data_IF_207554960740
#
_entry.id   IF_207554960740
#
_cell.length_a   1.000
_cell.length_b   1.000
_cell.length_c   1.000
_cell.angle_alpha   90.00
_cell.angle_beta   90.00
_cell.angle_gamma   90.00
#
_symmetry.space_group_name_H-M   'P 1'
#
loop_
_entity.id
_entity.type
_entity.pdbx_description
1 polymer ?
#
# COMPACT_ATOMS: atom_id res chain seq x y z
N UNK A 1 -16.22 3.16 8.00
CA UNK A 1 -17.49 4.30 6.83
C UNK A 1 -16.78 3.31 5.32
N UNK A 2 -18.19 3.05 4.67
CA UNK A 2 -17.98 2.18 3.86
C UNK A 2 -17.28 3.34 2.30
N UNK A 3 -17.58 4.35 2.44
CA UNK A 3 -16.28 5.03 1.84
C UNK A 3 -15.21 4.80 1.54
N UNK A 4 -14.82 5.05 2.59
CA UNK A 4 -13.05 4.16 2.47
C UNK A 4 -12.87 2.77 2.18
N UNK A 5 -13.87 2.09 1.64
CA UNK A 5 -13.43 1.18 0.84
C UNK A 5 -14.01 1.15 -0.97
N UNK A 6 -14.15 2.08 -1.35
CA UNK A 6 -14.82 2.24 -2.89
C UNK A 6 -16.76 2.15 -2.53
N UNK A 7 -16.86 1.55 -1.80
CA UNK A 7 -18.15 1.17 -1.18
C UNK A 7 -18.22 -0.60 -1.02
N UNK A 8 -17.27 -1.33 -0.99
CA UNK A 8 -17.32 -2.63 -0.96
C UNK A 8 -17.30 -2.46 1.07
N UNK A 9 -17.28 -3.96 1.31
CA UNK A 9 -17.23 -4.52 2.67
C UNK A 9 -15.83 -4.28 3.23
N UNK A 10 -15.49 -3.78 4.24
CA UNK A 10 -14.06 -4.01 4.94
C UNK A 10 -13.36 -5.24 5.08
N UNK A 11 -12.23 -5.74 4.76
CA UNK A 11 -11.85 -7.51 4.47
C UNK A 11 -11.94 -8.09 6.02
N UNK A 12 -11.85 -9.14 6.52
CA UNK A 12 -11.70 -9.87 7.46
C UNK A 12 -10.15 -9.92 7.94
N UNK A 13 -8.82 -9.50 7.42
CA UNK A 13 -7.49 -9.28 7.78
C UNK A 13 -7.45 -7.79 7.21
N UNK A 14 -7.92 -6.56 8.12
CA UNK A 14 -7.33 -5.51 7.89
C UNK A 14 -5.70 -5.44 7.81
N UNK A 15 -4.99 -4.50 7.22
CA UNK A 15 -3.68 -4.17 7.54
C UNK A 15 -3.66 -3.76 8.75
N UNK A 16 -2.36 -4.08 9.07
CA UNK A 16 -1.40 -3.61 10.04
C UNK A 16 -1.10 -1.77 10.40
N UNK A 17 -1.73 -0.86 11.67
CA UNK A 17 -0.82 -0.13 11.80
C UNK A 17 0.55 0.11 11.50
N UNK A 18 0.64 1.41 11.57
CA UNK A 18 2.48 1.74 11.74
C UNK A 18 3.23 1.51 12.89
N UNK A 19 3.94 1.01 13.12
CA UNK A 19 4.85 0.39 14.34
C UNK A 19 5.23 1.59 15.24
N UNK A 20 5.08 2.57 15.22
CA UNK A 20 4.64 3.88 15.54
C UNK A 20 3.33 4.58 16.53
N UNK A 21 2.49 3.53 15.54
CA UNK A 21 1.09 3.66 16.61
C UNK A 21 0.96 3.56 17.63
N UNK A 22 -0.21 4.33 18.76
CA UNK A 22 -0.10 3.76 19.71
C UNK A 22 -1.45 2.68 19.91
N UNK A 23 -0.59 1.52 21.30
CA UNK A 23 -1.48 0.70 21.49
C UNK A 23 -3.02 0.59 21.03
N UNK A 24 -3.88 1.54 21.53
CA UNK A 24 -5.01 1.65 21.06
C UNK A 24 -5.46 1.50 19.44
N UNK A 25 -4.36 1.84 18.62
CA UNK A 25 -4.51 1.65 16.82
C UNK A 25 -4.47 -0.04 16.67
N UNK A 26 -3.39 -0.21 17.57
CA UNK A 26 -3.21 -2.00 17.64
C UNK A 26 -4.48 -3.15 17.91
N UNK A 27 -4.78 -2.70 19.33
CA UNK A 27 -5.76 -2.91 19.70
C UNK A 27 -7.63 -3.29 19.29
N UNK A 28 -7.73 -2.07 18.06
CA UNK A 28 -8.80 -1.94 17.53
C UNK A 28 -9.01 -2.37 16.43
N UNK A 29 -7.80 -2.82 15.97
CA UNK A 29 -7.36 -3.63 14.62
C UNK A 29 -7.36 -5.03 15.23
N UNK A 30 -7.08 -5.41 16.43
CA UNK A 30 -7.43 -7.17 17.02
C UNK A 30 -8.47 -7.21 17.15
N UNK A 31 -9.64 -6.16 17.76
CA UNK A 31 -10.79 -6.47 18.00
C UNK A 31 -11.45 -6.62 16.93
N UNK A 32 -11.29 -5.73 15.63
CA UNK A 32 -12.22 -5.57 14.79
C UNK A 32 -11.94 -7.00 13.72
N UNK A 33 -10.57 -7.48 13.71
CA UNK A 33 -10.63 -8.82 13.14
C UNK A 33 -11.06 -10.17 13.74
N UNK A 34 -10.75 -10.13 14.99
CA UNK A 34 -11.71 -10.84 15.79
C UNK A 34 -13.07 -11.41 15.56
N UNK A 35 -13.83 -10.02 15.89
CA UNK A 35 -14.77 -9.81 14.97
C UNK A 35 -15.64 -10.41 14.03
N UNK A 36 -15.12 -9.77 12.99
CA UNK A 36 -14.98 -9.65 11.67
C UNK A 36 -14.72 -11.56 11.64
N UNK A 37 -13.78 -12.02 11.60
CA UNK A 37 -13.82 -13.90 11.58
C UNK A 37 -14.89 -14.47 11.67
N UNK A 38 -15.46 -14.53 13.19
CA UNK A 38 -16.33 -14.61 13.98
C UNK A 38 -18.02 -14.51 13.41
N UNK A 39 -18.19 -13.62 12.20
CA UNK A 39 -19.37 -13.75 11.49
C UNK A 39 -19.12 -14.57 10.36
N UNK A 40 -20.09 -15.78 10.28
CA UNK A 40 -20.08 -16.92 8.91
C UNK A 40 -20.71 -15.81 8.01
N UNK A 41 -21.20 -14.86 7.61
CA UNK A 41 -21.72 -14.53 6.58
C UNK A 41 -21.26 -12.92 6.16
N UNK A 42 -20.00 -12.46 6.97
CA UNK A 42 -19.24 -11.49 6.38
C UNK A 42 -18.72 -11.87 4.83
N UNK A 43 -19.17 -10.15 3.77
CA UNK A 43 -18.96 -10.73 2.71
C UNK A 43 -17.71 -10.58 2.53
N UNK A 44 -17.51 -11.78 1.23
CA UNK A 44 -16.35 -11.40 0.32
C UNK A 44 -15.73 -9.61 -0.38
N UNK A 45 -14.51 -9.87 -0.18
CA UNK A 45 -14.12 -8.06 -0.67
C UNK A 45 -13.01 -8.45 -1.18
N UNK A 46 -12.84 -7.76 -2.59
CA UNK A 46 -11.22 -7.54 -3.02
C UNK A 46 -10.89 -6.19 -2.22
N UNK A 47 -11.32 -5.30 -1.66
CA UNK A 47 -10.43 -3.87 -0.91
C UNK A 47 -9.63 -5.07 0.04
N UNK A 48 -8.50 -4.32 -0.02
CA UNK A 48 -7.81 -3.49 1.51
C UNK A 48 -8.33 -2.39 2.16
N UNK A 49 -7.13 -2.36 3.10
CA UNK A 49 -8.09 -1.13 3.72
C UNK A 49 -7.20 -1.51 5.51
N UNK A 50 -7.40 -0.27 6.43
CA UNK A 50 -7.00 -0.17 7.47
C UNK A 50 -8.37 0.12 8.79
N UNK A 51 -8.32 0.14 9.70
CA UNK A 51 -9.50 0.53 10.26
C UNK A 51 -9.29 2.02 10.74
N UNK A 52 -9.04 3.10 9.53
CA UNK A 52 -9.14 4.04 9.34
C UNK A 52 -7.74 4.93 9.67
N UNK A 53 -6.81 4.58 10.24
CA UNK A 53 -5.12 5.52 10.32
C UNK A 53 -4.63 5.05 8.78
N UNK A 54 -4.30 6.38 8.83
CA UNK A 54 -3.60 6.88 7.66
C UNK A 54 -1.87 6.57 8.04
N UNK A 55 -1.42 6.33 6.76
CA UNK A 55 0.21 6.00 6.27
C UNK A 55 1.02 7.51 6.19
N UNK A 56 1.93 7.21 6.59
CA UNK A 56 3.00 8.56 7.38
C UNK A 56 4.19 8.09 6.33
N UNK A 57 4.12 9.69 5.72
CA UNK A 57 5.10 9.82 4.32
C UNK A 57 6.51 9.25 4.70
N UNK A 58 7.57 8.67 4.27
CA UNK A 58 8.69 7.79 4.44
C UNK A 58 8.53 7.27 5.51
N UNK A 59 7.39 6.58 5.99
CA UNK A 59 7.83 5.53 7.06
C UNK A 59 8.36 3.91 6.40
N UNK A 60 8.71 3.59 7.23
CA UNK A 60 9.58 2.42 6.64
C UNK A 60 11.08 2.84 5.82
N UNK A 61 11.23 3.96 5.30
CA UNK A 61 12.34 4.24 4.56
C UNK A 61 13.80 3.54 4.91
N UNK A 62 14.16 4.49 6.10
CA UNK A 62 15.39 3.91 6.80
C UNK A 62 15.82 2.64 6.77
N UNK A 63 14.62 1.94 6.65
CA UNK A 63 15.46 0.92 7.13
C UNK A 63 15.06 -0.58 6.53
N UNK A 64 14.53 -0.05 4.70
CA UNK A 64 14.50 -0.86 3.67
C UNK A 64 15.58 -0.79 2.74
N UNK A 65 16.44 -2.00 2.17
CA UNK A 65 16.91 -2.00 1.02
C UNK A 65 16.18 -2.03 -0.24
N UNK A 66 14.71 -2.09 -0.08
CA UNK A 66 13.48 -1.50 -1.32
C UNK A 66 13.94 -0.23 -1.29
N UNK A 67 14.00 0.51 -0.58
CA UNK A 67 13.34 1.55 -0.21
C UNK A 67 15.02 2.72 -1.15
N UNK A 68 16.19 2.03 -1.12
CA UNK A 68 17.58 2.20 -1.86
C UNK A 68 17.58 1.83 -3.29
N UNK A 69 16.70 1.00 -3.36
CA UNK A 69 16.38 1.01 -4.94
C UNK A 69 15.30 1.30 -5.84
N UNK A 70 14.56 2.40 -4.95
CA UNK A 70 13.50 3.45 -5.04
C UNK A 70 13.72 4.82 -5.35
N UNK A 71 15.00 5.37 -4.75
CA UNK A 71 15.38 6.64 -4.51
C UNK A 71 15.92 7.37 -5.90
N UNK A 72 15.22 8.60 -6.33
CA UNK A 72 15.67 8.72 -7.68
C UNK A 72 15.59 8.05 -8.79
N UNK A 73 14.79 7.59 -8.87
CA UNK A 73 14.50 6.80 -9.77
C UNK A 73 12.99 6.95 -10.33
N UNK A 74 12.94 6.80 -12.00
CA UNK A 74 11.75 7.38 -12.65
C UNK A 74 10.91 6.29 -13.41
N UNK A 75 9.82 6.42 -12.98
CA UNK A 75 9.02 4.88 -13.49
C UNK A 75 7.93 5.85 -14.36
N UNK A 76 6.75 4.72 -14.86
CA UNK A 76 5.75 5.21 -15.42
C UNK A 76 4.62 4.97 -14.65
N UNK A 77 3.39 5.34 -14.60
CA UNK A 77 2.37 4.66 -13.81
C UNK A 77 1.10 4.40 -14.79
N UNK A 78 0.79 3.53 -15.22
CA UNK A 78 -0.08 3.18 -16.34
C UNK A 78 0.51 3.82 -17.80
N UNK A 79 1.59 3.65 -17.99
CA UNK A 79 2.19 3.68 -19.02
C UNK A 79 2.66 5.53 -19.29
N UNK A 80 2.17 6.52 -18.36
CA UNK A 80 2.70 7.42 -18.29
C UNK A 80 3.54 8.01 -17.34
N UNK A 81 4.64 8.82 -17.83
CA UNK A 81 5.86 8.75 -17.20
C UNK A 81 5.86 10.05 -16.36
N UNK A 82 6.91 10.15 -15.11
CA UNK A 82 6.55 11.01 -14.06
C UNK A 82 6.40 10.66 -12.51
N UNK A 83 6.24 9.43 -12.50
CA UNK A 83 6.87 8.89 -11.09
C UNK A 83 8.00 8.71 -10.94
N UNK A 84 8.39 9.46 -9.50
CA UNK A 84 9.76 9.56 -8.98
C UNK A 84 9.48 10.21 -6.70
N UNK A 85 10.26 8.53 -6.98
CA UNK A 85 10.47 8.62 -5.26
C UNK A 85 11.29 9.42 -4.72
N UNK A 86 11.31 10.43 -3.88
CA UNK A 86 12.56 11.14 -3.14
C UNK A 86 12.28 10.32 -1.75
N UNK A 87 13.46 11.15 -1.26
CA UNK A 87 13.69 11.20 0.47
C UNK A 87 12.65 11.77 1.16
N UNK A 88 12.41 10.81 2.57
CA UNK A 88 11.28 11.63 3.37
C UNK A 88 10.17 10.94 2.61
N UNK A 89 9.62 10.35 1.67
CA UNK A 89 8.09 10.13 1.70
C UNK A 89 7.89 10.94 0.17
N UNK A 90 8.45 11.82 -0.10
CA UNK A 90 7.95 12.63 -1.01
C UNK A 90 8.00 11.85 -2.27
N UNK A 91 6.61 12.02 -2.97
CA UNK A 91 6.36 10.88 -4.41
C UNK A 91 5.51 12.42 -5.15
N UNK A 92 7.14 12.16 -5.99
CA UNK A 92 6.42 12.97 -7.40
C UNK A 92 5.73 12.34 -8.55
N UNK A 93 4.43 12.13 -9.17
CA UNK A 93 3.51 11.88 -10.00
C UNK A 93 3.41 12.94 -11.37
N UNK A 94 2.89 11.99 -12.29
CA UNK A 94 2.46 13.06 -13.71
C UNK A 94 1.08 13.83 -13.26
N UNK A 95 0.50 13.92 -12.21
CA UNK A 95 -0.39 14.63 -11.72
C UNK A 95 -0.58 15.30 -10.18
N UNK A 96 0.84 15.38 -10.05
CA UNK A 96 0.99 16.60 -8.91
C UNK A 96 1.96 15.51 -7.62
N UNK A 97 1.77 16.08 -6.57
CA UNK A 97 2.83 15.36 -5.53
C UNK A 97 1.82 14.04 -4.95
N UNK A 98 2.64 13.72 -3.95
CA UNK A 98 2.12 12.87 -2.86
C UNK A 98 3.09 11.95 -1.99
N UNK A 99 2.51 10.87 -1.40
CA UNK A 99 3.49 10.60 -0.30
C UNK A 99 3.95 8.99 -0.76
N UNK A 100 4.68 8.38 -0.34
CA UNK A 100 5.62 6.61 -0.10
C UNK A 100 5.92 6.64 1.37
N UNK A 101 6.11 5.31 1.09
CA UNK A 101 6.57 4.73 2.25
C UNK A 101 6.79 3.24 1.81
N UNK A 102 7.45 2.39 2.85
CA UNK A 102 7.13 1.03 3.01
C UNK A 102 6.83 0.21 3.82
N UNK A 103 5.89 -0.98 3.69
CA UNK A 103 4.55 -1.32 4.60
C UNK A 103 5.71 -2.44 5.40
N UNK A 104 5.36 -2.11 6.51
CA UNK A 104 5.57 -3.47 7.14
C UNK A 104 5.41 -4.96 6.73
N UNK A 105 6.36 -5.63 7.18
CA UNK A 105 6.34 -7.27 6.47
C UNK A 105 4.63 -7.92 6.47
N UNK A 106 4.25 -7.50 7.86
CA UNK A 106 2.82 -8.02 7.96
C UNK A 106 1.99 -7.69 7.44
N UNK A 107 2.27 -6.61 6.29
CA UNK A 107 0.77 -5.69 6.28
C UNK A 107 0.11 -6.36 4.90
N UNK A 108 -0.14 -7.92 4.34
CA UNK A 108 -0.76 -8.22 3.71
C UNK A 108 -0.40 -9.57 4.24
N UNK A 109 -1.68 -10.01 4.40
CA UNK A 109 -2.38 -11.68 4.66
C UNK A 109 -3.65 -11.83 3.62
N UNK A 110 -3.77 -10.93 2.62
CA UNK A 110 -4.83 -11.58 1.34
C UNK A 110 -4.15 -12.11 -0.15
N UNK A 111 -4.89 -12.60 -1.06
CA UNK A 111 -4.45 -12.97 -2.15
C UNK A 111 -3.02 -13.16 -2.37
N UNK A 112 -2.76 -14.68 -1.32
CA UNK A 112 -1.62 -15.22 -1.49
C UNK A 112 -0.50 -14.37 -0.62
N UNK A 113 -0.41 -13.42 -0.37
CA UNK A 113 0.68 -12.53 0.29
C UNK A 113 1.22 -11.49 -0.49
N UNK A 114 0.73 -10.70 -1.23
CA UNK A 114 0.62 -9.39 -2.13
C UNK A 114 2.02 -8.68 -1.60
N UNK A 115 1.76 -8.95 -0.29
CA UNK A 115 3.07 -7.87 0.42
C UNK A 115 3.70 -8.91 1.08
N UNK A 116 3.98 -10.04 1.01
CA UNK A 116 4.48 -10.77 1.74
C UNK A 116 6.29 -10.85 2.14
N UNK A 117 6.71 -10.25 1.12
CA UNK A 117 8.01 -10.28 0.49
C UNK A 117 8.28 -8.88 0.49
N UNK A 118 7.78 -7.78 1.26
CA UNK A 118 8.00 -6.73 1.12
C UNK A 118 7.03 -5.83 0.01
N UNK A 119 6.60 -4.72 0.54
CA UNK A 119 5.63 -3.79 -0.42
C UNK A 119 6.42 -2.04 -0.30
N UNK A 120 6.33 -1.35 -0.70
CA UNK A 120 5.93 0.03 -0.73
C UNK A 120 4.47 0.64 -0.49
N UNK A 121 4.33 1.56 -0.45
CA UNK A 121 3.07 2.57 -0.42
C UNK A 121 3.45 3.59 -1.02
N UNK A 122 2.20 3.90 -2.08
CA UNK A 122 2.19 5.64 -2.68
C UNK A 122 0.61 5.78 -2.42
N UNK A 123 0.50 7.03 -2.24
CA UNK A 123 -0.57 8.03 -1.76
C UNK A 123 -0.46 9.16 -2.92
N UNK A 124 -1.47 8.82 -3.83
CA UNK A 124 -2.06 10.70 -4.59
C UNK A 124 -3.18 10.95 -5.15
N UNK A 125 -3.27 11.83 -5.65
CA UNK A 125 -4.96 12.04 -5.87
C UNK A 125 -6.47 11.28 -5.35
N UNK A 126 -5.61 11.18 -4.06
CA UNK A 126 -7.02 10.39 -3.07
C UNK A 126 -7.07 9.06 -3.09
N UNK A 127 -6.03 8.32 -3.30
CA UNK A 127 -5.95 7.23 -3.63
C UNK A 127 -4.72 6.77 -2.82
N UNK A 128 -4.79 5.71 -1.94
CA UNK A 128 -3.91 4.52 -1.40
C UNK A 128 -3.71 3.31 -2.27
N UNK A 129 -2.57 2.82 -2.81
CA UNK A 129 -1.94 1.93 -3.33
C UNK A 129 -0.45 1.08 -2.66
N UNK A 130 -0.74 -0.42 -2.55
CA UNK A 130 -0.05 -0.69 -2.15
C UNK A 130 1.06 -1.31 -3.55
N UNK A 131 2.51 -1.40 -3.34
CA UNK A 131 2.88 -1.28 -4.84
C UNK A 131 4.16 -2.76 -4.32
N UNK A 132 4.03 -3.74 -5.14
CA UNK A 132 5.47 -4.50 -5.51
C UNK A 132 6.01 -4.61 -6.69
N UNK A 133 7.13 -4.54 -6.19
CA UNK A 133 8.64 -4.10 -7.36
C UNK A 133 8.92 -5.77 -7.81
N UNK A 134 9.19 -5.46 -9.12
CA UNK A 134 9.94 -6.80 -9.40
C UNK A 134 11.44 -5.86 -10.95
N UNK A 135 12.12 -6.52 -9.55
CA UNK A 135 14.05 -5.82 -10.04
C UNK A 135 14.26 -7.16 -11.16
N UNK A 136 13.70 -8.59 -11.51
CA UNK A 136 14.27 -9.68 -12.14
C UNK A 136 14.31 -9.18 -13.87
N UNK A 137 13.61 -8.47 -14.21
CA UNK A 137 12.84 -7.59 -15.51
C UNK A 137 13.72 -6.81 -16.05
N UNK A 138 14.04 -6.48 -17.36
CA UNK A 138 14.59 -5.52 -18.06
C UNK A 138 13.50 -4.96 -19.13
N UNK A 139 12.91 -3.67 -19.12
CA UNK A 139 12.98 -3.00 -17.61
C UNK A 139 12.04 -3.22 -16.33
N UNK A 140 12.78 -2.71 -15.67
CA UNK A 140 12.28 -3.02 -13.90
C UNK A 140 10.86 -2.72 -14.16
N UNK A 141 9.81 -3.81 -13.29
CA UNK A 141 8.40 -3.10 -13.20
C UNK A 141 8.25 -3.18 -11.50
N UNK A 142 6.56 -2.68 -12.16
CA UNK A 142 5.90 -2.99 -10.63
C UNK A 142 4.56 -3.24 -10.82
N UNK A 143 3.64 -3.68 -9.80
CA UNK A 143 2.31 -3.63 -9.81
C UNK A 143 1.84 -3.32 -8.43
N UNK A 144 0.22 -2.89 -8.44
CA UNK A 144 -0.10 -2.42 -7.71
C UNK A 144 -1.37 -2.75 -7.04
N UNK A 145 -2.25 -2.57 -6.19
CA UNK A 145 -3.71 -3.11 -5.68
C UNK A 145 -3.72 -1.74 -5.09
N UNK A 146 -5.01 -1.25 -5.28
CA UNK A 146 -5.47 0.06 -4.76
C UNK A 146 -6.43 -0.38 -3.57
N UNK A 147 -6.04 0.26 -2.57
CA UNK A 147 -6.53 -0.27 -1.53
C UNK A 147 -7.83 -0.17 -1.32
N UNK A 148 -8.80 0.68 -1.46
CA UNK A 148 -9.97 0.99 -1.35
C UNK A 148 -10.83 -0.24 -2.24
N UNK A 149 -10.51 -0.67 -3.43
CA UNK A 149 -11.25 -1.50 -4.18
C UNK A 149 -10.95 -2.63 -5.05
N UNK A 150 -9.49 -2.67 -4.73
CA UNK A 150 -8.53 -3.73 -5.45
C UNK A 150 -8.29 -3.05 -6.79
N UNK A 151 -8.64 -2.18 -7.19
CA UNK A 151 -8.18 -1.84 -8.82
C UNK A 151 -6.56 -2.39 -9.19
N UNK A 152 -6.36 -2.75 -9.98
CA UNK A 152 -4.50 -2.77 -10.37
C UNK A 152 -4.03 -2.14 -11.34
N UNK A 153 -2.93 -1.45 -11.28
CA UNK A 153 -2.10 -0.30 -12.40
C UNK A 153 -0.99 -0.99 -12.51
N UNK A 154 -0.05 -1.52 -13.26
CA UNK A 154 1.42 -1.75 -13.59
C UNK A 154 2.25 -0.69 -13.82
N UNK A 155 3.51 -0.44 -13.26
CA UNK A 155 4.57 0.72 -14.31
C UNK A 155 5.91 -0.06 -14.51
N UNK A 156 6.51 0.61 -15.31
CA UNK A 156 8.07 0.06 -15.43
C UNK A 156 8.91 1.38 -15.22
N UNK A 157 9.85 1.04 -14.77
CA UNK A 157 11.27 1.99 -14.77
C UNK A 157 11.54 2.44 -16.05
N UNK A 158 11.73 3.99 -16.35
CA UNK A 158 11.91 4.78 -17.14
C UNK A 158 13.74 4.16 -17.37
N UNK A 159 14.77 4.44 -18.27
CA UNK A 159 15.82 4.52 -18.15
C UNK A 159 16.37 5.73 -18.41
#
# INVERSE_FOLDING_TARGET
DKRHYGGAYPPRDLQPPPDSASEGAHWLLHAWNEASANIPTWPETKALGTVGWRRTAGEGIGKSPLATQLLDTHWTWASIKGLEFHAGGQLKTPWGEGAWGILPTSASKKEGGFCAAGCAFVDFSGALHNVRFNFSTTPHSFETIRVGDGESVTGKRVA
#
